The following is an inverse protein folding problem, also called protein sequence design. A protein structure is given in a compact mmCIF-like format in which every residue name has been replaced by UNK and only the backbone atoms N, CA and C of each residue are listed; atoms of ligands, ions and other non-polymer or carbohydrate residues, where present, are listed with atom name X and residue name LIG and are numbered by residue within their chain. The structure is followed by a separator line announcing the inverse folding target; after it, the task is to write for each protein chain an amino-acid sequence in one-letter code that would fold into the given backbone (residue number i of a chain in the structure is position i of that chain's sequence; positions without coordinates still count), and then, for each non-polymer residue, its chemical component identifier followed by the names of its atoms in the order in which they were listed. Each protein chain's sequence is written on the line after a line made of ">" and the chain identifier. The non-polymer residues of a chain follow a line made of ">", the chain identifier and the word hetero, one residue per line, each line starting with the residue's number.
data_IF_222132443229
#
_entry.id   IF_222132443229
#
_cell.length_a   1.000
_cell.length_b   1.000
_cell.length_c   1.000
_cell.angle_alpha   90.00
_cell.angle_beta   90.00
_cell.angle_gamma   90.00
#
_symmetry.space_group_name_H-M   'P 1'
#
loop_
_entity.id
_entity.type
_entity.pdbx_description
1 polymer ?
#
# COMPACT_ATOMS: atom_id res chain seq x y z
N UNK A 1 -0.14 -24.20 1.15
CA UNK A 1 0.37 -24.34 -0.13
C UNK A 1 0.14 -22.90 -0.93
N UNK A 2 1.13 -21.88 -0.91
CA UNK A 2 -0.13 -20.26 -1.51
C UNK A 2 0.09 -20.78 -2.72
N UNK A 3 -1.55 -20.88 -3.20
CA UNK A 3 -2.29 -21.22 -4.26
C UNK A 3 -1.05 -19.66 -5.14
N UNK A 4 -1.26 -20.28 -6.40
CA UNK A 4 -0.65 -19.30 -7.12
C UNK A 4 -1.50 -18.07 -7.33
N UNK A 5 -0.92 -17.28 -7.06
CA UNK A 5 -1.29 -15.75 -7.09
C UNK A 5 -1.73 -15.44 -8.46
N UNK A 6 -2.40 -15.04 -8.43
CA UNK A 6 -2.69 -14.73 -9.91
C UNK A 6 -2.57 -13.06 -10.66
N UNK A 7 -1.05 -13.21 -10.79
CA UNK A 7 -0.39 -11.70 -10.92
C UNK A 7 -0.36 -11.56 -12.56
N UNK A 8 -1.33 -10.54 -13.25
CA UNK A 8 -1.05 -10.25 -14.58
C UNK A 8 -0.12 -9.41 -15.11
N UNK A 9 0.73 -9.15 -13.80
CA UNK A 9 2.43 -8.07 -14.36
C UNK A 9 2.63 -8.39 -12.85
N UNK A 10 4.03 -7.79 -12.86
CA UNK A 10 5.05 -8.13 -11.97
C UNK A 10 4.62 -7.48 -10.89
N UNK A 11 4.07 -6.26 -10.82
CA UNK A 11 3.54 -5.08 -9.81
C UNK A 11 2.16 -5.31 -9.56
N UNK A 12 1.27 -5.85 -10.20
CA UNK A 12 0.03 -6.14 -9.28
C UNK A 12 0.07 -6.34 -8.04
N UNK A 13 -1.12 -5.91 -7.02
CA UNK A 13 -1.54 -6.40 -5.79
C UNK A 13 -1.53 -8.52 -6.36
N UNK A 14 -2.06 -9.02 -5.30
CA UNK A 14 -2.60 -9.88 -5.03
C UNK A 14 -3.55 -9.66 -3.54
N UNK A 15 -4.95 -10.62 -4.23
CA UNK A 15 -5.86 -10.64 -2.88
C UNK A 15 -5.15 -11.50 -2.46
N UNK A 16 -5.75 -11.47 -0.87
CA UNK A 16 -5.46 -12.28 0.21
C UNK A 16 -6.59 -12.38 1.56
N UNK A 17 -6.51 -13.72 1.75
CA UNK A 17 -7.79 -14.47 2.98
C UNK A 17 -6.75 -14.96 3.91
N UNK A 18 -7.02 -14.13 5.19
CA UNK A 18 -6.66 -14.56 6.28
C UNK A 18 -7.28 -14.64 7.57
N UNK A 19 -7.50 -15.61 8.30
CA UNK A 19 -8.69 -15.62 9.51
C UNK A 19 -9.66 -14.82 9.39
N UNK A 20 -10.57 -14.90 8.19
CA UNK A 20 -11.94 -14.17 7.97
C UNK A 20 -12.04 -12.85 7.35
N UNK A 21 -10.74 -12.30 7.11
CA UNK A 21 -10.36 -10.73 6.39
C UNK A 21 -9.94 -11.26 5.26
N UNK A 22 -9.90 -10.53 4.50
CA UNK A 22 -9.70 -10.22 3.46
C UNK A 22 -8.75 -8.66 3.28
N UNK A 23 -8.24 -8.50 2.21
CA UNK A 23 -7.01 -7.91 2.24
C UNK A 23 -6.41 -8.01 0.72
N UNK A 24 -5.28 -7.09 0.18
CA UNK A 24 -4.62 -6.69 -0.83
C UNK A 24 -3.27 -6.82 -0.07
N UNK A 25 -2.10 -7.74 -1.37
CA UNK A 25 -0.68 -7.91 -0.96
C UNK A 25 -0.12 -6.95 -2.09
N UNK A 26 1.14 -6.49 -1.65
CA UNK A 26 1.69 -5.56 -2.97
C UNK A 26 3.77 -6.90 -2.68
N UNK A 27 4.22 -6.76 -3.36
CA UNK A 27 5.65 -6.93 -2.91
C UNK A 27 6.36 -5.94 -4.09
N UNK A 28 7.47 -4.86 -3.73
CA UNK A 28 8.68 -4.49 -4.36
C UNK A 28 9.71 -4.68 -4.06
N UNK A 29 10.68 -4.70 -5.30
CA UNK A 29 11.79 -4.38 -5.48
C UNK A 29 12.40 -2.89 -5.56
N UNK A 30 13.40 -1.98 -4.13
CA UNK A 30 13.11 -0.83 -4.69
C UNK A 30 14.68 -0.57 -4.37
N UNK A 31 15.58 0.14 -5.30
CA UNK A 31 16.91 0.27 -5.87
C UNK A 31 17.15 1.23 -4.59
N UNK A 32 16.94 1.25 -3.22
CA UNK A 32 17.30 2.40 -2.34
C UNK A 32 17.45 1.38 -0.98
N UNK A 33 18.09 1.81 0.05
CA UNK A 33 18.61 1.41 1.46
C UNK A 33 17.59 1.60 2.02
N UNK A 34 17.52 0.57 3.00
CA UNK A 34 16.23 0.31 3.66
C UNK A 34 15.47 1.37 4.92
N UNK A 35 16.98 2.64 5.15
CA UNK A 35 16.58 4.07 5.93
C UNK A 35 15.53 4.75 5.04
N UNK A 36 16.72 4.65 3.42
CA UNK A 36 15.40 6.42 2.62
C UNK A 36 14.28 5.19 2.26
N UNK A 37 14.20 4.41 2.33
CA UNK A 37 12.25 3.65 2.68
C UNK A 37 12.01 3.90 3.39
N UNK A 38 12.18 3.91 4.27
CA UNK A 38 11.82 4.07 5.80
C UNK A 38 11.04 5.53 6.27
N UNK A 39 12.38 6.39 5.54
CA UNK A 39 11.77 7.96 5.61
C UNK A 39 10.21 8.29 4.96
N UNK A 40 11.04 7.63 3.53
CA UNK A 40 9.60 7.95 2.46
C UNK A 40 8.11 7.68 3.11
N UNK A 41 8.00 6.29 3.86
CA UNK A 41 7.18 5.71 4.68
C UNK A 41 6.58 6.82 6.12
N UNK A 42 7.53 7.67 6.77
CA UNK A 42 7.44 7.84 8.17
C UNK A 42 7.43 9.66 8.20
N UNK A 43 8.38 9.88 7.36
CA UNK A 43 8.18 11.90 7.59
C UNK A 43 7.07 12.21 6.53
N UNK A 44 6.50 12.94 7.07
CA UNK A 44 5.73 13.88 6.44
C UNK A 44 5.42 14.52 5.32
N UNK A 45 7.09 15.31 5.07
CA UNK A 45 7.26 16.13 3.80
C UNK A 45 7.30 14.76 2.52
N UNK A 46 7.82 13.56 3.10
CA UNK A 46 8.00 12.87 2.14
C UNK A 46 6.70 11.58 1.87
N UNK A 47 6.14 11.96 2.82
CA UNK A 47 4.98 11.02 2.31
C UNK A 47 4.00 12.22 1.82
N UNK A 48 3.99 13.53 2.06
CA UNK A 48 3.44 14.41 0.84
C UNK A 48 3.23 14.01 -0.51
N UNK A 49 4.30 13.93 -1.01
CA UNK A 49 5.61 13.47 -2.68
C UNK A 49 4.68 11.99 -3.19
N UNK A 50 4.24 11.18 -2.40
CA UNK A 50 3.50 10.10 -3.04
C UNK A 50 2.32 9.47 -2.47
N UNK A 51 2.15 9.99 -1.64
CA UNK A 51 0.33 9.22 -0.73
C UNK A 51 -0.28 10.63 -0.41
N UNK A 52 0.03 11.54 0.74
CA UNK A 52 -0.84 12.54 0.75
C UNK A 52 0.13 13.38 2.01
N UNK A 53 -0.62 14.83 2.13
CA UNK A 53 -0.25 15.09 3.23
C UNK A 53 -0.48 15.09 4.48
N UNK A 54 0.53 14.61 5.70
CA UNK A 54 0.23 13.53 6.56
C UNK A 54 1.13 14.48 8.15
N UNK A 55 0.36 14.13 9.25
CA UNK A 55 0.90 14.38 9.86
C UNK A 55 1.31 12.74 10.87
N UNK A 56 2.31 12.69 11.57
CA UNK A 56 2.71 11.36 12.59
C UNK A 56 3.23 12.01 13.90
N UNK A 57 2.91 10.94 14.34
CA UNK A 57 3.18 10.60 16.14
C UNK A 57 4.19 9.28 16.26
N UNK A 58 5.09 9.19 16.11
CA UNK A 58 6.06 8.34 16.24
C UNK A 58 5.61 7.07 17.10
N UNK A 59 6.16 5.77 17.21
CA UNK A 59 6.51 5.09 17.61
C UNK A 59 4.98 4.38 18.23
N UNK A 60 5.14 3.11 19.03
CA UNK A 60 4.43 2.38 19.42
C UNK A 60 2.79 2.85 20.09
N UNK A 61 1.71 3.39 19.92
CA UNK A 61 0.44 3.99 20.72
C UNK A 61 1.01 5.38 19.89
N UNK A 62 1.33 5.69 18.80
CA UNK A 62 1.37 6.89 17.97
C UNK A 62 0.02 7.25 17.25
N UNK A 63 0.40 7.79 15.92
CA UNK A 63 -0.69 8.14 15.38
C UNK A 63 -0.47 8.55 13.96
N UNK A 64 -1.29 8.39 12.84
CA UNK A 64 -1.16 9.04 11.37
C UNK A 64 -1.99 9.36 10.83
N UNK A 65 -2.41 10.58 10.28
CA UNK A 65 -3.38 11.21 9.95
C UNK A 65 -3.12 11.99 8.20
N UNK A 66 -3.58 11.67 7.65
CA UNK A 66 -3.75 11.82 6.02
C UNK A 66 -4.79 12.90 5.40
N UNK A 67 -4.81 13.63 5.06
CA UNK A 67 -5.36 14.41 4.21
C UNK A 67 -5.72 14.10 2.58
N UNK A 68 -7.16 13.51 2.61
CA UNK A 68 -7.58 13.22 1.52
C UNK A 68 -8.32 14.03 0.84
N UNK A 69 -8.65 13.64 -0.38
CA UNK A 69 -9.59 14.53 -1.46
C UNK A 69 -11.01 14.58 -0.62
N UNK A 70 -11.20 13.48 -0.19
CA UNK A 70 -12.80 12.67 0.29
C UNK A 70 -12.94 13.69 1.70
N UNK A 71 -11.93 13.95 2.77
CA UNK A 71 -11.43 13.86 3.79
C UNK A 71 -10.40 13.65 4.50
N UNK A 72 -10.57 13.87 5.53
CA UNK A 72 -9.15 13.51 6.67
C UNK A 72 -9.19 11.74 7.03
N UNK A 73 -8.46 10.90 7.11
CA UNK A 73 -8.07 9.76 7.55
C UNK A 73 -7.48 9.39 8.70
N UNK A 74 -7.67 9.09 9.70
CA UNK A 74 -6.96 8.85 11.36
C UNK A 74 -6.69 7.04 11.03
N UNK A 75 -5.44 7.07 11.97
CA UNK A 75 -5.15 5.82 12.52
C UNK A 75 -4.28 5.87 13.80
N UNK A 76 -3.57 4.52 14.34
CA UNK A 76 -3.46 4.56 15.63
C UNK A 76 -1.72 3.50 14.92
N UNK A 77 -0.89 3.92 15.39
CA UNK A 77 0.23 2.65 14.85
C UNK A 77 0.47 2.24 16.09
N UNK A 78 0.30 0.83 15.39
CA UNK A 78 0.05 -0.39 16.56
C UNK A 78 1.67 -1.26 16.38
N UNK A 79 2.38 -1.11 15.42
CA UNK A 79 3.74 -1.27 15.30
C UNK A 79 4.67 -0.57 14.70
N UNK A 80 5.69 0.09 15.43
CA UNK A 80 6.86 0.83 15.00
C UNK A 80 8.04 0.00 15.55
N UNK A 81 8.88 -0.38 14.32
CA UNK A 81 10.20 -0.72 14.38
C UNK A 81 11.28 -0.16 13.85
N UNK A 82 12.32 0.53 13.57
CA UNK A 82 12.80 1.71 12.72
C UNK A 82 13.18 0.99 11.55
N UNK A 83 13.52 0.82 10.53
CA UNK A 83 13.39 0.42 9.21
C UNK A 83 13.31 -1.20 8.86
N UNK A 84 12.56 -1.16 9.98
CA UNK A 84 11.99 -3.19 9.67
C UNK A 84 10.01 -3.13 9.40
N UNK A 85 9.65 -2.20 10.26
CA UNK A 85 8.21 -3.20 10.31
C UNK A 85 7.35 -1.41 11.09
N UNK A 86 6.38 -1.17 10.02
CA UNK A 86 5.28 0.09 10.37
C UNK A 86 4.23 -0.67 10.33
N UNK A 87 2.81 -0.64 11.33
CA UNK A 87 1.58 -1.17 10.98
C UNK A 87 0.67 -0.15 12.04
N UNK A 88 -0.04 0.10 11.27
CA UNK A 88 -1.11 0.97 11.60
C UNK A 88 -2.25 0.78 11.69
N UNK A 89 -3.41 0.50 12.57
CA UNK A 89 -4.90 0.47 12.12
C UNK A 89 -5.63 1.91 12.16
N UNK A 90 -6.73 1.71 10.45
CA UNK A 90 -7.07 2.98 10.30
C UNK A 90 -8.73 3.00 11.58
N UNK A 91 -9.26 4.16 11.57
CA UNK A 91 -10.26 4.16 12.26
C UNK A 91 -11.49 3.18 11.29
N UNK A 92 -11.45 2.78 10.83
CA UNK A 92 -12.62 2.63 9.52
C UNK A 92 -12.66 1.29 10.01
N UNK A 93 -11.38 0.33 11.05
CA UNK A 93 -11.10 -0.65 11.02
C UNK A 93 -10.41 -1.91 10.38
N UNK A 94 -9.74 -1.18 9.01
CA UNK A 94 -8.78 -1.59 8.48
C UNK A 94 -7.32 -1.33 8.92
N UNK A 95 -6.74 -2.45 8.28
CA UNK A 95 -5.26 -2.23 9.05
C UNK A 95 -4.41 -2.27 7.65
N UNK A 96 -3.07 -1.46 7.81
CA UNK A 96 -1.53 -1.11 7.05
C UNK A 96 -0.35 -1.99 7.74
N UNK A 97 0.40 -2.56 6.96
CA UNK A 97 1.41 -3.16 7.11
C UNK A 97 2.44 -2.77 6.38
N UNK A 98 3.57 -2.25 6.32
CA UNK A 98 5.05 -2.22 5.58
C UNK A 98 5.78 -2.93 6.62
N UNK A 99 6.43 -4.27 5.59
CA UNK A 99 7.61 -4.51 5.88
C UNK A 99 9.06 -4.59 4.90
N UNK A 100 10.02 -3.77 5.52
CA UNK A 100 11.32 -3.80 4.80
C UNK A 100 12.64 -4.83 5.36
N UNK A 101 13.10 -5.12 4.16
CA UNK A 101 13.70 -6.70 4.27
C UNK A 101 15.26 -6.05 3.33
N UNK A 102 16.12 -6.38 3.84
CA UNK A 102 17.25 -5.81 3.27
C UNK A 102 17.62 -6.77 2.04
N UNK A 103 18.02 -6.51 0.48
CA UNK A 103 18.23 -7.46 -0.39
C UNK A 103 19.91 -6.86 -1.02
N UNK A 104 20.97 -6.40 0.29
CA UNK A 104 21.86 -5.97 -0.02
C UNK A 104 21.61 -4.42 0.56
N UNK A 105 23.24 -3.71 0.08
CA UNK A 105 23.17 -2.32 1.11
C UNK A 105 22.03 -1.61 0.30
N UNK A 106 22.02 -1.15 -0.64
CA UNK A 106 21.11 -0.10 -1.63
C UNK A 106 19.99 -0.62 -2.25
N UNK A 107 19.14 -1.81 -1.68
CA UNK A 107 18.34 -2.82 -2.17
C UNK A 107 17.50 -2.49 -1.37
N UNK A 108 16.12 -2.24 -1.29
CA UNK A 108 14.60 -3.21 -0.36
C UNK A 108 14.16 -3.96 -0.68
N UNK A 109 13.53 -5.04 -0.06
CA UNK A 109 12.00 -5.69 -0.44
C UNK A 109 11.29 -5.23 0.41
N UNK A 110 10.47 -4.41 0.04
CA UNK A 110 8.76 -3.62 0.74
C UNK A 110 8.00 -4.53 0.50
N UNK A 111 7.64 -5.21 1.48
CA UNK A 111 5.85 -5.71 1.83
C UNK A 111 4.96 -5.02 1.77
N UNK A 112 4.12 -5.09 1.34
CA UNK A 112 2.97 -4.03 2.24
C UNK A 112 1.69 -4.97 2.29
N UNK A 113 0.76 -4.98 2.94
CA UNK A 113 -0.43 -5.81 3.21
C UNK A 113 -1.59 -4.56 3.94
N UNK A 114 -2.48 -4.21 3.07
CA UNK A 114 -3.83 -4.00 3.60
C UNK A 114 -4.76 -4.86 3.83
N UNK A 115 -4.91 -4.86 5.45
CA UNK A 115 -6.23 -6.14 5.57
C UNK A 115 -7.12 -5.45 6.28
N UNK A 116 -8.66 -6.43 6.33
CA UNK A 116 -9.40 -5.78 6.87
C UNK A 116 -10.36 -5.19 5.77
N UNK A 117 -9.69 -5.44 4.92
CA UNK A 117 -10.98 -4.65 3.92
C UNK A 117 -11.89 -5.23 3.37
N UNK A 118 -13.28 -4.68 3.27
CA UNK A 118 -14.41 -5.16 3.20
C UNK A 118 -14.55 -5.59 1.91
N UNK A 119 -15.41 -6.67 1.27
CA UNK A 119 -14.92 -7.28 0.08
C UNK A 119 -15.44 -6.38 -1.14
N UNK A 120 -16.05 -5.18 -1.04
CA UNK A 120 -17.01 -4.29 -2.17
C UNK A 120 -15.56 -3.72 -2.38
N UNK A 121 -14.68 -3.06 -1.40
CA UNK A 121 -13.81 -2.10 -1.59
C UNK A 121 -12.24 -2.36 -2.10
N UNK A 122 -12.49 -3.54 -1.81
CA UNK A 122 -10.77 -4.69 -2.18
C UNK A 122 -10.30 -4.31 -3.69
N UNK A 123 -10.94 -3.97 -4.87
CA UNK A 123 -10.83 -3.94 -6.38
C UNK A 123 -10.08 -1.94 -6.05
N UNK A 124 -10.84 -1.07 -5.68
CA UNK A 124 -10.42 0.15 -5.16
C UNK A 124 -9.72 0.02 -4.70
N UNK A 125 -9.00 -0.29 -3.17
CA UNK A 125 -7.91 -0.68 -2.84
C UNK A 125 -6.58 -0.85 -3.42
N UNK A 126 -6.70 -1.98 -3.74
CA UNK A 126 -5.59 -2.55 -4.66
C UNK A 126 -5.00 -1.79 -5.70
N UNK A 127 -6.45 -1.13 -6.34
CA UNK A 127 -5.90 0.42 -7.84
C UNK A 127 -5.13 1.45 -7.32
N UNK A 128 -5.96 1.55 -5.73
CA UNK A 128 -5.11 2.75 -4.92
C UNK A 128 -4.11 2.87 -4.66
N UNK A 129 -3.83 1.74 -4.32
CA UNK A 129 -2.29 1.21 -3.71
C UNK A 129 -0.78 0.89 -4.81
N UNK A 130 -1.53 0.03 -5.82
CA UNK A 130 -0.49 -0.06 -7.01
C UNK A 130 -0.28 1.60 -7.52
N UNK A 131 -1.31 2.47 -7.71
CA UNK A 131 -0.74 3.55 -8.21
C UNK A 131 -0.03 4.72 -6.98
N UNK A 132 -0.14 4.00 -5.85
CA UNK A 132 0.55 4.93 -4.86
C UNK A 132 1.93 4.53 -4.79
N UNK A 133 2.23 3.53 -4.39
CA UNK A 133 3.68 2.41 -4.80
C UNK A 133 4.27 2.67 -6.24
N UNK A 134 3.67 2.92 -7.44
CA UNK A 134 4.41 3.68 -8.42
C UNK A 134 4.51 4.69 -8.20
N UNK A 135 3.89 5.74 -7.64
CA UNK A 135 4.44 6.86 -6.95
C UNK A 135 5.56 7.28 -6.04
N UNK A 136 5.63 6.08 -5.01
CA UNK A 136 6.94 6.18 -4.17
C UNK A 136 7.90 5.26 -4.57
N UNK A 137 8.10 4.80 -5.93
CA UNK A 137 9.03 4.25 -6.58
C UNK A 137 9.79 5.67 -7.18
N UNK A 138 9.08 6.22 -7.96
CA UNK A 138 9.51 7.60 -8.72
C UNK A 138 10.20 8.49 -7.85
N UNK A 139 9.38 8.62 -6.54
CA UNK A 139 10.10 9.81 -5.86
C UNK A 139 11.23 9.39 -5.24
N UNK A 140 11.35 8.02 -4.59
CA UNK A 140 12.60 7.32 -4.30
C UNK A 140 13.83 7.63 -5.05
N UNK A 141 13.28 7.94 -6.69
CA UNK A 141 14.57 8.27 -7.49
C UNK A 141 14.55 9.47 -7.82
N UNK A 142 14.20 10.46 -7.05
CA UNK A 142 14.33 12.00 -6.68
C UNK A 142 13.17 12.53 -8.53
N UNK A 143 12.81 11.64 -8.55
CA UNK A 143 11.39 12.35 -9.92
C UNK A 143 10.08 12.29 -8.91
N UNK A 144 9.71 13.62 -9.72
CA UNK A 144 8.34 14.08 -8.82
C UNK A 144 6.79 13.44 -10.12
N UNK A 145 5.66 13.29 -9.05
CA UNK A 145 4.81 12.52 -10.18
C UNK A 145 4.51 13.18 -11.37
N UNK A 146 4.15 12.75 -12.30
CA UNK A 146 3.70 13.10 -13.35
C UNK A 146 2.86 14.47 -13.63
N UNK A 147 2.66 15.55 -14.07
CA UNK A 147 1.66 16.58 -13.91
C UNK A 147 0.28 16.01 -15.04
N UNK A 148 0.67 14.88 -15.70
CA UNK A 148 -0.51 13.69 -15.84
C UNK A 148 -1.13 12.47 -15.26
N UNK A 149 -0.71 12.61 -13.89
CA UNK A 149 -0.42 11.50 -12.97
C UNK A 149 -1.79 10.97 -12.73
N UNK A 150 -2.91 12.02 -13.21
CA UNK A 150 -4.15 11.50 -12.80
C UNK A 150 -4.91 10.92 -14.08
N UNK A 151 -4.63 11.05 -15.48
CA UNK A 151 -4.75 10.79 -16.18
C UNK A 151 -4.11 9.61 -16.74
N UNK A 152 -3.21 9.33 -16.32
CA UNK A 152 -1.97 8.12 -16.29
C UNK A 152 -3.20 7.04 -15.35
N UNK A 153 -3.42 7.30 -14.36
CA UNK A 153 -3.61 6.71 -13.35
C UNK A 153 -5.26 6.14 -13.68
N UNK A 154 -6.31 6.85 -14.63
CA UNK A 154 -7.36 6.58 -15.15
C UNK A 154 -7.22 5.32 -15.86
N UNK A 155 -5.73 5.66 -16.53
CA UNK A 155 -5.55 4.76 -17.68
C UNK A 155 -5.01 2.94 -17.07
N UNK A 156 -4.62 3.34 -16.27
CA UNK A 156 -3.76 2.27 -15.24
C UNK A 156 -5.35 1.88 -14.64
N UNK A 157 -6.27 2.22 -13.87
CA UNK A 157 -7.27 2.18 -13.09
C UNK A 157 -8.28 1.43 -14.06
N UNK A 158 -8.45 1.76 -15.34
CA UNK A 158 -9.36 0.86 -16.52
C UNK A 158 -8.89 -0.45 -16.83
N UNK A 159 -7.55 -0.66 -17.08
CA UNK A 159 -6.71 -1.87 -17.15
C UNK A 159 -6.85 -2.89 -15.79
N UNK A 160 -6.80 -2.46 -14.32
CA UNK A 160 -6.40 -2.94 -13.94
C UNK A 160 -8.04 -3.31 -12.79
N UNK A 161 -8.97 -2.58 -13.19
CA UNK A 161 -10.22 -2.84 -12.77
C UNK A 161 -10.60 -3.74 -13.52
N UNK A 162 -10.53 -4.38 -14.77
CA UNK A 162 -10.55 -5.65 -15.21
C UNK A 162 -10.05 -6.70 -14.63
N UNK A 163 -8.68 -7.07 -14.53
CA UNK A 163 -7.36 -7.85 -13.78
C UNK A 163 -7.82 -7.66 -12.37
N UNK A 164 -7.97 -6.73 -11.67
CA UNK A 164 -8.45 -7.18 -10.34
C UNK A 164 -9.96 -7.91 -10.14
N UNK A 165 -10.73 -7.15 -10.58
CA UNK A 165 -12.36 -7.92 -10.51
C UNK A 165 -12.67 -9.61 -11.46
N UNK A 166 -11.67 -9.79 -12.23
CA UNK A 166 -11.30 -11.25 -12.19
C UNK A 166 -10.49 -11.78 -11.14
N UNK A 167 -9.61 -11.54 -10.41
CA UNK A 167 -9.16 -12.13 -9.45
C UNK A 167 -10.14 -12.04 -8.16
N UNK A 168 -10.92 -10.93 -8.34
CA UNK A 168 -12.25 -11.21 -6.68
C UNK A 168 -13.02 -11.98 -6.80
N UNK A 169 -13.34 -12.10 -8.43
CA UNK A 169 -14.45 -13.49 -8.84
C UNK A 169 -13.62 -15.27 -8.35
N UNK A 170 -12.72 -15.20 -8.16
CA UNK A 170 -12.13 -16.32 -7.21
C UNK A 170 -12.02 -16.37 -5.81
N UNK A 171 -12.16 -15.55 -5.10
CA UNK A 171 -12.71 -15.65 -3.95
C UNK A 171 -13.39 -15.64 -3.45
N UNK A 172 -14.13 -17.11 -2.38
CA UNK A 172 -15.22 -17.16 -1.93
C UNK A 172 -16.77 -16.18 -1.53
N UNK A 173 -17.67 -16.12 -2.28
CA UNK A 173 -18.54 -15.25 -2.28
C UNK A 173 -19.29 -15.40 -0.78
N UNK A 174 -18.70 -16.19 0.49
CA UNK A 174 -19.19 -15.96 1.49
C UNK A 174 -17.93 -14.78 2.28
N UNK A 175 -17.12 -14.49 1.44
CA UNK A 175 -15.67 -13.61 2.45
C UNK A 175 -16.09 -12.25 1.56
N UNK A 176 -16.88 -11.72 0.74
CA UNK A 176 -17.19 -10.64 -0.69
C UNK A 176 -18.16 -9.70 0.45
N UNK A 177 -18.99 -9.96 0.88
CA UNK A 177 -20.20 -9.43 1.68
C UNK A 177 -20.12 -8.87 3.07
#
# INVERSE_FOLDING_TARGET
>A
MLEKAFTLSLHDGTFIQSAGSLGVYFERILDHPVEKVWQALTQPQQLAQWLAPASITPGPGGSITLQLTGGTMGGKITKWKENILLEYAWHNGSKVRWELLHEGEDRTRLLFTHSHVKGVQLVDAAKGWHYHLDILALVLEGKKAPENAVQRWEEIAREATSRYGAALQKIPVAMVH
#
